data_IF_111635842354
#
_entry.id   IF_111635842354
#
_cell.length_a   1.000
_cell.length_b   1.000
_cell.length_c   1.000
_cell.angle_alpha   90.00
_cell.angle_beta   90.00
_cell.angle_gamma   90.00
#
_symmetry.space_group_name_H-M   'P 1'
#
loop_
_entity.id
_entity.type
_entity.pdbx_description
1 polymer ?
#
# COMPACT_ATOMS: atom_id res chain seq x y z
N UNK A 1 3.55 48.27 53.44
CA UNK A 1 2.15 48.21 52.92
C UNK A 1 2.74 47.22 51.38
N UNK A 2 1.94 46.26 51.07
CA UNK A 2 2.23 44.73 50.47
C UNK A 2 1.64 45.17 49.50
N UNK A 3 2.24 44.80 47.79
CA UNK A 3 2.14 43.95 46.68
C UNK A 3 3.11 43.02 46.01
N UNK A 4 3.64 42.42 47.01
CA UNK A 4 4.20 40.74 46.53
C UNK A 4 3.24 39.84 47.33
N UNK A 5 3.06 38.62 46.33
CA UNK A 5 1.97 37.77 46.60
C UNK A 5 0.23 38.11 46.00
N UNK A 6 0.62 37.37 45.00
CA UNK A 6 -0.53 36.45 44.67
C UNK A 6 0.00 35.79 43.36
N UNK A 7 0.82 34.97 43.28
CA UNK A 7 0.90 34.12 42.47
C UNK A 7 1.55 32.67 42.90
N UNK A 8 0.62 31.97 43.71
CA UNK A 8 0.67 30.31 43.88
C UNK A 8 -0.69 29.85 44.11
N UNK A 9 -1.34 29.57 43.48
CA UNK A 9 -1.14 27.85 43.03
C UNK A 9 -1.78 27.56 42.03
N UNK A 10 -0.72 27.52 40.42
CA UNK A 10 -1.37 27.11 39.51
C UNK A 10 -0.96 25.42 39.90
N UNK A 11 -1.96 24.69 40.20
CA UNK A 11 -1.10 22.67 40.78
C UNK A 11 -0.17 22.80 39.05
N UNK A 12 1.20 21.93 39.66
CA UNK A 12 2.04 21.56 38.07
C UNK A 12 1.28 20.67 36.70
N UNK A 13 0.83 19.97 37.74
CA UNK A 13 -0.13 19.02 36.85
C UNK A 13 -0.86 20.22 35.82
N UNK A 14 -1.57 20.90 36.03
CA UNK A 14 -2.49 21.82 34.88
C UNK A 14 -1.37 22.59 33.95
N UNK A 15 -0.14 23.39 34.52
CA UNK A 15 0.84 23.78 33.40
C UNK A 15 1.64 22.50 32.94
N UNK A 16 1.89 21.77 33.46
CA UNK A 16 2.21 20.57 32.22
C UNK A 16 1.27 20.16 31.57
N UNK A 17 0.28 19.83 31.63
CA UNK A 17 -0.57 19.51 30.72
C UNK A 17 -1.25 20.88 29.89
N UNK A 18 -1.01 22.07 30.21
CA UNK A 18 -1.32 23.02 29.24
C UNK A 18 -0.02 23.08 28.13
N UNK A 19 1.19 22.98 28.78
CA UNK A 19 2.50 23.22 27.69
C UNK A 19 2.53 21.43 27.41
N UNK A 20 2.05 20.31 27.70
CA UNK A 20 1.70 19.20 26.60
C UNK A 20 0.91 19.57 26.12
N UNK A 21 -0.67 20.01 26.05
CA UNK A 21 -1.77 20.81 24.74
C UNK A 21 -0.75 21.90 24.07
N UNK A 22 -0.15 23.01 24.34
CA UNK A 22 0.86 23.38 23.87
C UNK A 22 2.10 22.43 22.76
N UNK A 23 2.54 22.05 23.21
CA UNK A 23 3.60 21.21 22.54
C UNK A 23 2.74 20.28 21.13
N UNK A 24 1.92 19.62 22.00
CA UNK A 24 0.97 18.84 21.18
C UNK A 24 0.24 19.68 19.60
N UNK A 25 -0.60 20.55 20.05
CA UNK A 25 -0.99 21.83 19.28
C UNK A 25 0.22 21.96 18.24
N UNK A 26 1.95 22.46 19.00
CA UNK A 26 2.55 22.44 18.06
C UNK A 26 3.28 21.30 16.93
N UNK A 27 3.35 20.80 17.80
CA UNK A 27 3.48 18.81 17.06
C UNK A 27 2.67 18.94 15.22
N UNK A 28 1.64 19.23 15.75
CA UNK A 28 0.31 18.49 15.05
C UNK A 28 0.13 19.77 13.94
N UNK A 29 0.58 21.03 14.17
CA UNK A 29 0.48 22.32 13.58
C UNK A 29 1.72 22.39 12.06
N UNK A 30 2.91 21.68 13.33
CA UNK A 30 3.98 22.16 12.41
C UNK A 30 4.54 20.94 11.29
N UNK A 31 3.45 19.82 11.85
CA UNK A 31 3.75 18.95 10.56
C UNK A 31 3.34 19.54 8.61
N UNK A 32 2.77 21.29 9.01
CA UNK A 32 2.64 21.57 7.90
C UNK A 32 3.44 22.25 7.20
N UNK A 33 4.44 22.16 7.98
CA UNK A 33 5.70 23.25 7.81
C UNK A 33 7.01 22.32 6.91
N UNK A 34 6.94 21.19 7.28
CA UNK A 34 7.44 19.91 6.68
C UNK A 34 6.63 19.02 5.14
N UNK A 35 5.61 19.55 5.03
CA UNK A 35 5.00 18.94 4.16
C UNK A 35 4.95 19.38 2.50
N UNK A 36 5.26 18.61 1.81
CA UNK A 36 5.63 18.72 0.54
C UNK A 36 4.22 20.10 -0.45
N UNK A 37 4.58 21.08 -0.77
CA UNK A 37 3.41 21.74 -1.25
C UNK A 37 2.32 21.05 -2.53
N UNK A 38 1.20 21.69 -2.76
CA UNK A 38 0.57 20.96 -3.80
C UNK A 38 0.97 20.98 -4.80
N UNK A 39 1.23 22.25 -5.38
CA UNK A 39 2.08 22.21 -6.70
C UNK A 39 3.21 21.01 -7.63
N UNK A 40 4.34 21.26 -6.30
CA UNK A 40 5.09 19.94 -6.62
C UNK A 40 4.59 18.64 -6.09
N UNK A 41 3.26 18.07 -5.43
CA UNK A 41 3.04 16.88 -5.65
C UNK A 41 2.34 16.92 -7.28
N UNK A 42 1.67 17.79 -7.57
CA UNK A 42 1.03 17.47 -8.66
C UNK A 42 2.03 17.49 -10.01
N UNK A 43 3.18 18.36 -9.95
CA UNK A 43 4.63 18.05 -10.79
C UNK A 43 4.77 16.43 -10.61
N UNK A 44 5.90 15.94 -9.37
CA UNK A 44 6.01 14.74 -9.19
C UNK A 44 5.00 13.57 -10.11
N UNK A 45 3.58 13.57 -9.67
CA UNK A 45 2.47 12.58 -10.14
C UNK A 45 2.63 13.27 -11.90
N UNK A 46 2.47 14.47 -12.15
CA UNK A 46 2.35 14.83 -13.90
C UNK A 46 4.21 13.99 -14.61
N UNK A 47 4.81 14.13 -14.11
CA UNK A 47 5.93 13.17 -14.78
C UNK A 47 6.18 11.50 -14.37
N UNK A 48 5.32 11.11 -13.45
CA UNK A 48 4.97 9.71 -13.14
C UNK A 48 3.82 9.19 -14.88
N UNK A 49 2.62 10.16 -14.61
CA UNK A 49 1.85 10.14 -15.96
C UNK A 49 2.23 9.93 -17.43
N UNK A 50 3.36 10.92 -17.26
CA UNK A 50 4.28 10.96 -18.82
C UNK A 50 4.85 9.75 -18.88
N UNK A 51 5.63 9.69 -17.90
CA UNK A 51 6.85 8.15 -18.36
C UNK A 51 5.68 7.07 -18.27
N UNK A 52 4.90 6.78 -17.74
CA UNK A 52 3.61 5.69 -17.73
C UNK A 52 2.26 6.18 -17.42
N UNK A 53 1.60 6.19 -18.63
CA UNK A 53 0.26 6.62 -18.60
C UNK A 53 -1.01 5.50 -17.99
N UNK A 54 -0.46 4.49 -17.88
CA UNK A 54 -1.19 3.24 -17.41
C UNK A 54 -0.44 2.11 -16.52
N UNK A 55 0.41 3.05 -15.42
CA UNK A 55 0.67 1.54 -14.61
C UNK A 55 -0.31 0.30 -14.12
N UNK A 56 0.28 -0.79 -13.75
CA UNK A 56 -0.35 -1.70 -13.33
C UNK A 56 0.42 -2.87 -12.65
N UNK A 57 -0.02 -3.28 -11.70
CA UNK A 57 0.61 -4.74 -11.27
C UNK A 57 1.47 -5.58 -11.94
N UNK A 58 2.65 -6.09 -11.58
CA UNK A 58 3.66 -7.04 -12.08
C UNK A 58 3.04 -8.75 -12.07
N UNK A 59 2.08 -8.39 -11.70
CA UNK A 59 1.35 -10.09 -11.38
C UNK A 59 0.66 -10.33 -12.27
N UNK A 60 0.74 -11.51 -13.16
CA UNK A 60 0.31 -11.48 -14.35
C UNK A 60 -1.36 -12.33 -13.95
N UNK A 61 -2.29 -12.34 -14.80
CA UNK A 61 -3.93 -12.34 -14.73
C UNK A 61 -4.51 -11.93 -15.42
N UNK A 62 -5.56 -13.08 -16.04
CA UNK A 62 -6.64 -12.57 -17.12
C UNK A 62 -8.00 -12.86 -16.59
N UNK A 63 -7.96 -12.71 -15.48
CA UNK A 63 -9.15 -12.19 -14.43
C UNK A 63 -9.21 -11.71 -13.26
N UNK A 64 -10.82 -11.22 -12.68
CA UNK A 64 -10.36 -10.88 -11.09
C UNK A 64 -10.23 -11.64 -10.61
N UNK A 65 -10.44 -13.05 -10.42
CA UNK A 65 -10.11 -14.05 -9.51
C UNK A 65 -8.83 -14.57 -9.56
N UNK A 66 -8.14 -14.52 -10.91
CA UNK A 66 -6.91 -14.57 -10.96
C UNK A 66 -6.23 -13.53 -10.07
N UNK A 67 -6.40 -12.01 -10.60
CA UNK A 67 -5.50 -11.52 -9.85
C UNK A 67 -5.65 -11.61 -7.70
N UNK A 68 -7.09 -12.24 -7.43
CA UNK A 68 -7.31 -12.47 -6.28
C UNK A 68 -6.03 -13.28 -5.66
N UNK A 69 -6.20 -14.19 -6.33
CA UNK A 69 -5.73 -15.50 -6.38
C UNK A 69 -3.96 -15.29 -5.81
N UNK A 70 -3.70 -14.08 -7.00
CA UNK A 70 -2.02 -13.63 -7.25
C UNK A 70 -1.77 -13.12 -5.84
N UNK A 71 -2.56 -12.34 -5.76
CA UNK A 71 -2.51 -10.74 -5.03
C UNK A 71 -2.10 -12.00 -3.59
N UNK A 72 -3.26 -12.52 -3.22
CA UNK A 72 -2.99 -13.42 -1.76
C UNK A 72 -1.53 -14.58 -2.34
N UNK A 73 -0.94 -14.70 -3.17
CA UNK A 73 0.10 -15.78 -3.52
C UNK A 73 1.45 -14.12 -2.84
N UNK A 74 1.25 -13.22 -3.09
CA UNK A 74 2.34 -12.17 -3.37
C UNK A 74 2.86 -12.20 -1.58
N UNK A 75 1.89 -12.64 -0.66
CA UNK A 75 1.71 -12.09 0.59
C UNK A 75 3.37 -12.92 1.07
N UNK A 76 4.27 -11.85 1.54
CA UNK A 76 5.78 -12.35 1.37
C UNK A 76 6.30 -13.23 0.05
N UNK A 77 6.55 -13.05 -0.76
CA UNK A 77 6.73 -13.48 -1.56
C UNK A 77 6.93 -12.46 -2.77
N UNK A 78 8.11 -12.95 -3.83
CA UNK A 78 7.96 -12.03 -5.07
C UNK A 78 7.54 -12.23 -6.20
N UNK A 79 7.48 -11.21 -7.01
CA UNK A 79 5.98 -10.90 -8.00
C UNK A 79 6.40 -12.38 -8.99
N UNK A 80 7.64 -12.47 -9.28
CA UNK A 80 8.40 -13.49 -9.91
C UNK A 80 8.16 -14.69 -9.89
N UNK A 81 8.77 -15.21 -8.18
CA UNK A 81 7.96 -16.26 -8.06
C UNK A 81 6.18 -16.52 -7.95
N UNK A 82 5.29 -15.75 -8.05
CA UNK A 82 4.07 -16.12 -8.24
C UNK A 82 3.63 -16.66 -9.49
N UNK A 83 4.01 -15.68 -10.67
CA UNK A 83 3.95 -15.51 -11.67
C UNK A 83 4.45 -17.05 -12.62
N UNK A 84 5.91 -17.28 -11.79
CA UNK A 84 5.73 -18.78 -12.15
C UNK A 84 4.77 -19.84 -11.86
N UNK A 85 4.51 -19.78 -10.70
CA UNK A 85 3.38 -20.82 -10.03
C UNK A 85 2.46 -20.43 -10.42
N UNK A 86 2.03 -19.46 -10.81
CA UNK A 86 0.00 -19.10 -11.18
C UNK A 86 0.16 -18.87 -12.93
N UNK A 87 1.20 -19.30 -13.46
CA UNK A 87 1.20 -19.52 -15.13
C UNK A 87 1.06 -21.46 -15.20
N UNK A 88 1.44 -22.01 -14.54
CA UNK A 88 0.70 -23.73 -14.83
C UNK A 88 -0.26 -23.61 -13.70
N UNK A 89 -0.64 -23.20 -12.48
CA UNK A 89 -1.87 -23.19 -11.86
C UNK A 89 -3.22 -23.16 -12.62
N UNK A 90 -3.13 -21.48 -12.88
CA UNK A 90 -4.42 -21.32 -14.06
C UNK A 90 -4.02 -21.96 -15.22
N UNK A 91 -3.29 -22.80 -16.14
CA UNK A 91 -3.63 -23.35 -16.92
C UNK A 91 -4.50 -24.79 -16.83
N UNK A 92 -4.44 -25.10 -14.96
CA UNK A 92 -4.75 -26.24 -14.54
C UNK A 92 -6.52 -25.79 -14.19
N UNK A 93 -6.46 -24.94 -13.52
CA UNK A 93 -7.74 -23.90 -12.76
C UNK A 93 -7.61 -22.83 -12.36
N UNK A 94 -8.60 -21.66 -13.09
CA UNK A 94 -8.36 -20.25 -13.00
C UNK A 94 -10.07 -20.19 -12.84
N UNK A 95 -11.11 -20.76 -12.52
CA UNK A 95 -12.45 -20.52 -11.82
C UNK A 95 -12.39 -21.12 -10.20
N UNK A 96 -13.03 -20.32 -9.27
CA UNK A 96 -13.46 -21.03 -7.92
C UNK A 96 -14.05 -22.65 -8.15
N UNK A 97 -14.66 -22.73 -9.37
CA UNK A 97 -14.88 -24.18 -9.36
C UNK A 97 -13.75 -25.54 -9.88
N UNK A 98 -13.13 -25.08 -10.82
CA UNK A 98 -11.78 -25.52 -10.73
C UNK A 98 -10.85 -25.99 -10.25
N UNK A 99 -10.81 -24.63 -9.39
CA UNK A 99 -10.07 -25.11 -8.10
C UNK A 99 -10.67 -25.71 -6.69
N UNK A 100 -11.61 -25.50 -6.72
CA UNK A 100 -11.94 -26.45 -5.45
C UNK A 100 -12.22 -28.42 -6.13
N UNK A 101 -12.60 -28.03 -7.37
CA UNK A 101 -12.09 -29.65 -8.02
C UNK A 101 -10.57 -30.19 -7.90
N UNK A 102 -9.33 -29.48 -8.00
CA UNK A 102 -8.26 -29.61 -7.69
C UNK A 102 -7.67 -29.69 -6.47
N UNK A 103 -8.77 -29.27 -5.06
CA UNK A 103 -8.56 -29.12 -3.92
C UNK A 103 -6.99 -29.19 -2.93
N UNK A 104 -7.17 -28.82 -1.86
CA UNK A 104 -5.80 -27.93 -1.39
C UNK A 104 -4.16 -28.70 -2.29
N UNK A 105 -4.46 -29.85 -1.87
CA UNK A 105 -3.33 -31.09 -2.34
C UNK A 105 -2.79 -30.77 -4.02
N UNK A 106 -3.84 -30.51 -4.87
CA UNK A 106 -3.76 -30.02 -5.82
C UNK A 106 -3.05 -28.69 -6.23
N UNK A 107 -3.65 -27.98 -5.66
CA UNK A 107 -3.41 -26.55 -5.52
C UNK A 107 -1.59 -26.50 -4.95
N UNK A 108 -1.25 -27.42 -3.95
CA UNK A 108 0.56 -27.28 -3.19
C UNK A 108 1.21 -27.37 -4.17
N UNK A 109 0.88 -28.40 -5.28
CA UNK A 109 1.99 -29.00 -5.85
C UNK A 109 1.69 -27.96 -7.19
N UNK A 110 1.10 -26.60 -7.09
CA UNK A 110 1.94 -25.70 -8.20
C UNK A 110 2.66 -24.37 -7.24
N UNK A 111 2.26 -24.26 -6.42
CA UNK A 111 2.94 -23.37 -5.40
C UNK A 111 3.77 -23.87 -3.89
N UNK A 112 3.68 -24.96 -4.12
CA UNK A 112 5.29 -25.47 -3.13
C UNK A 112 6.43 -24.34 -2.99
N UNK A 113 6.80 -24.20 -4.60
CA UNK A 113 7.81 -22.72 -4.11
C UNK A 113 7.71 -21.51 -3.35
N UNK A 114 6.51 -21.33 -3.04
CA UNK A 114 5.58 -19.85 -2.56
C UNK A 114 5.98 -20.68 -1.31
N UNK A 115 6.29 -18.99 -0.20
CA UNK A 115 6.58 -19.18 1.28
C UNK A 115 5.00 -19.44 1.21
N UNK A 116 4.77 -20.31 2.90
CA UNK A 116 3.43 -20.56 3.25
C UNK A 116 2.59 -21.00 2.52
N UNK A 117 2.97 -22.25 1.79
CA UNK A 117 2.09 -22.89 0.31
C UNK A 117 1.01 -23.36 1.27
N UNK A 118 1.32 -24.26 2.04
CA UNK A 118 0.28 -24.82 2.59
C UNK A 118 -0.72 -24.00 3.25
N UNK A 119 -1.17 -23.31 4.09
CA UNK A 119 -1.50 -22.20 4.78
C UNK A 119 -2.59 -21.39 3.51
N UNK A 120 -1.70 -20.89 2.21
CA UNK A 120 -2.28 -20.40 1.32
C UNK A 120 -3.01 -21.27 0.64
N UNK A 121 -2.48 -22.32 0.01
CA UNK A 121 -3.60 -23.42 -0.17
C UNK A 121 -4.82 -23.65 0.26
N UNK A 122 -4.98 -23.34 1.29
CA UNK A 122 -6.28 -23.68 2.41
C UNK A 122 -7.12 -22.65 2.30
N UNK A 123 -6.46 -21.79 2.52
CA UNK A 123 -7.33 -19.83 2.47
C UNK A 123 -7.93 -20.24 0.60
N UNK A 124 -7.19 -20.49 -0.40
CA UNK A 124 -7.19 -20.12 -1.58
C UNK A 124 -8.80 -21.30 -2.31
N UNK A 125 -8.80 -23.00 -1.18
CA UNK A 125 -10.19 -23.59 -1.32
C UNK A 125 -10.88 -23.22 -0.50
N UNK A 126 -11.09 -21.94 0.79
CA UNK A 126 -12.05 -21.64 1.61
C UNK A 126 -12.40 -20.35 0.57
N UNK A 127 -11.59 -19.57 0.10
CA UNK A 127 -11.87 -18.56 -0.70
C UNK A 127 -12.74 -19.08 -1.97
N UNK A 128 -12.49 -20.18 -2.68
CA UNK A 128 -13.74 -20.66 -3.84
C UNK A 128 -14.77 -21.11 -3.22
N UNK A 129 -14.73 -21.53 -2.28
CA UNK A 129 -16.13 -22.08 -1.73
C UNK A 129 -17.34 -20.37 -1.06
N UNK A 130 -16.30 -19.56 -0.58
CA UNK A 130 -16.95 -18.67 -0.15
C UNK A 130 -17.50 -17.97 -1.42
N UNK A 131 -16.85 -17.41 -2.30
CA UNK A 131 -17.04 -16.88 -3.92
C UNK A 131 -18.17 -17.60 -4.23
N UNK A 132 -18.21 -19.18 -3.74
CA UNK A 132 -19.58 -19.63 -4.71
C UNK A 132 -20.97 -19.18 -3.59
N UNK A 133 -20.72 -19.77 -2.61
CA UNK A 133 -21.92 -19.53 -1.86
C UNK A 133 -22.35 -18.47 -1.40
N UNK A 134 -21.50 -17.13 -1.36
CA UNK A 134 -22.01 -15.77 -0.79
C UNK A 134 -22.01 -14.79 -2.09
N UNK A 135 -21.22 -15.10 -3.26
CA UNK A 135 -20.79 -14.21 -4.33
C UNK A 135 -21.23 -14.82 -5.74
N UNK A 136 -21.69 -15.49 -5.65
CA UNK A 136 -22.03 -16.17 -7.35
C UNK A 136 -20.93 -16.31 -8.00
N UNK A 137 -19.99 -17.09 -7.35
CA UNK A 137 -18.90 -17.23 -8.02
C UNK A 137 -17.86 -16.06 -8.40
N UNK A 138 -17.53 -14.82 -8.00
CA UNK A 138 -17.75 -13.65 -8.62
C UNK A 138 -16.73 -12.63 -7.31
N UNK A 139 -15.85 -12.49 -7.53
CA UNK A 139 -14.89 -11.37 -6.94
C UNK A 139 -15.58 -10.28 -6.39
N UNK A 140 -15.80 -10.21 -5.15
CA UNK A 140 -16.36 -8.79 -4.89
C UNK A 140 -16.03 -7.89 -4.70
N UNK A 141 -17.13 -6.48 -5.36
CA UNK A 141 -16.63 -5.14 -5.31
C UNK A 141 -16.35 -4.51 -4.27
N UNK A 142 -16.85 -4.99 -3.12
CA UNK A 142 -16.78 -4.84 -1.31
C UNK A 142 -15.45 -4.64 -1.00
N UNK A 143 -14.78 -3.73 0.16
CA UNK A 143 -14.13 -3.87 0.75
C UNK A 143 -13.75 -4.87 2.12
N UNK A 144 -15.30 -4.42 3.05
CA UNK A 144 -15.43 -5.55 3.72
C UNK A 144 -15.79 -7.10 3.06
N UNK A 145 -16.55 -7.29 2.57
CA UNK A 145 -16.39 -9.03 1.80
C UNK A 145 -15.32 -9.07 1.04
N UNK A 146 -14.58 -8.44 0.83
CA UNK A 146 -12.71 -9.06 0.67
C UNK A 146 -11.92 -9.43 1.84
N UNK A 147 -12.16 -8.32 2.92
CA UNK A 147 -11.14 -8.94 3.80
C UNK A 147 -12.19 -9.96 4.86
N UNK A 148 -13.27 -9.99 4.86
CA UNK A 148 -13.75 -11.11 4.97
C UNK A 148 -13.71 -12.99 4.59
N UNK A 149 -12.62 -12.98 3.38
CA UNK A 149 -11.86 -13.79 2.42
C UNK A 149 -10.58 -13.83 3.47
N UNK A 150 -10.28 -15.63 3.42
CA UNK A 150 -9.26 -16.19 4.27
C UNK A 150 -7.81 -15.63 3.95
N UNK A 151 -7.10 -14.89 4.46
CA UNK A 151 -5.81 -14.43 3.79
C UNK A 151 -5.96 -13.22 3.43
N UNK A 152 -6.96 -12.67 2.67
CA UNK A 152 -7.24 -10.96 2.74
C UNK A 152 -7.18 -10.00 3.58
N UNK A 153 -6.23 -9.34 3.42
CA UNK A 153 -6.02 -8.54 5.09
C UNK A 153 -6.77 -7.00 3.90
N UNK A 154 -6.30 -6.09 4.64
CA UNK A 154 -6.67 -4.61 4.00
C UNK A 154 -5.89 -3.98 2.77
N UNK A 155 -4.65 -4.41 2.79
CA UNK A 155 -4.03 -4.41 1.70
C UNK A 155 -3.86 -5.19 0.55
N UNK A 156 -4.55 -6.29 0.82
CA UNK A 156 -4.89 -6.99 -0.60
C UNK A 156 -6.22 -6.60 -1.04
N UNK A 157 -7.02 -6.48 -0.21
CA UNK A 157 -8.44 -5.90 -0.63
C UNK A 157 -8.16 -4.44 -1.57
N UNK A 158 -7.26 -3.43 -1.53
CA UNK A 158 -7.41 -2.66 -1.74
C UNK A 158 -6.17 -2.19 -2.92
N UNK A 159 -5.26 -3.51 -3.12
CA UNK A 159 -4.99 -4.07 -4.62
C UNK A 159 -5.96 -4.48 -5.09
N UNK A 160 -6.94 -5.16 -4.76
CA UNK A 160 -7.83 -5.64 -5.66
C UNK A 160 -9.01 -5.02 -6.18
N UNK A 161 -9.30 -4.33 -5.32
CA UNK A 161 -9.97 -3.07 -5.90
C UNK A 161 -9.75 -1.83 -6.43
N UNK A 162 -8.26 -1.88 -6.32
CA UNK A 162 -8.13 -0.72 -7.23
C UNK A 162 -7.28 -0.70 -8.77
N UNK A 163 -7.04 -2.14 -8.56
CA UNK A 163 -6.64 -2.89 -10.03
C UNK A 163 -7.60 -2.96 -10.78
N UNK A 164 -8.50 -4.36 -10.44
CA UNK A 164 -9.63 -4.92 -11.01
C UNK A 164 -10.41 -3.60 -11.19
N UNK A 165 -11.25 -2.84 -10.11
CA UNK A 165 -12.45 -2.17 -9.97
C UNK A 165 -12.23 -0.75 -10.75
N UNK A 166 -11.01 -0.16 -10.41
CA UNK A 166 -10.67 0.82 -10.79
C UNK A 166 -10.77 1.98 -9.71
N UNK A 167 -10.62 1.27 -8.44
CA UNK A 167 -11.48 2.35 -7.14
C UNK A 167 -10.23 3.03 -7.16
N UNK A 168 -10.56 4.02 -6.43
CA UNK A 168 -9.33 5.10 -5.93
C UNK A 168 -8.38 4.87 -4.57
N UNK A 169 -8.28 3.37 -3.76
CA UNK A 169 -7.78 3.40 -3.14
C UNK A 169 -6.12 2.81 -3.32
N UNK A 170 -5.15 3.57 -2.04
CA UNK A 170 -4.35 3.39 -2.51
C UNK A 170 -3.68 2.33 -1.06
N UNK A 171 -3.22 1.58 -1.81
CA UNK A 171 -2.34 0.32 -0.71
C UNK A 171 -1.10 0.62 -0.70
N UNK A 172 -0.86 0.63 0.77
CA UNK A 172 0.35 1.17 1.81
C UNK A 172 1.01 -0.16 1.58
N UNK A 173 2.18 -0.66 0.85
CA UNK A 173 3.33 -1.34 1.58
C UNK A 173 4.47 -0.66 1.76
N UNK A 174 5.88 -1.37 1.76
CA UNK A 174 7.44 -1.50 2.15
C UNK A 174 7.62 -0.09 1.44
N UNK A 175 7.21 -0.11 -0.11
CA UNK A 175 8.06 0.13 -0.99
C UNK A 175 6.98 1.95 -1.15
N UNK A 176 5.44 2.21 -1.12
CA UNK A 176 4.71 2.64 -1.12
C UNK A 176 5.02 3.71 0.43
N UNK A 177 5.40 3.03 1.93
CA UNK A 177 5.46 3.62 2.49
C UNK A 177 6.73 4.37 2.76
N UNK A 178 8.08 3.88 2.11
CA UNK A 178 10.04 4.21 2.37
C UNK A 178 9.40 5.61 1.25
N UNK A 179 8.64 5.48 -0.13
CA UNK A 179 8.75 6.60 -1.29
C UNK A 179 7.90 7.58 -0.49
N UNK A 180 7.12 7.50 0.29
CA UNK A 180 5.86 8.53 0.45
C UNK A 180 6.69 9.36 1.88
N UNK A 181 7.34 8.67 2.66
CA UNK A 181 8.25 9.14 3.97
C UNK A 181 9.33 9.86 2.95
N UNK A 182 10.07 9.49 2.04
CA UNK A 182 11.50 10.14 1.99
C UNK A 182 11.26 11.05 0.99
N UNK A 183 10.35 11.01 -0.02
CA UNK A 183 10.33 12.12 -0.66
C UNK A 183 9.60 13.23 -0.21
N UNK A 184 8.90 13.45 1.24
CA UNK A 184 8.14 13.77 1.98
C UNK A 184 6.25 14.17 0.91
N UNK A 185 5.84 13.22 0.33
CA UNK A 185 5.10 13.13 -0.68
C UNK A 185 3.63 13.17 0.24
N UNK A 186 3.81 12.14 1.22
CA UNK A 186 2.82 11.66 2.43
C UNK A 186 3.80 10.86 3.24
N UNK A 187 3.90 11.97 4.95
CA UNK A 187 4.68 11.58 5.36
C UNK A 187 3.64 10.92 6.74
N UNK A 188 4.39 9.56 6.84
CA UNK A 188 3.20 8.67 8.50
C UNK A 188 4.24 8.31 9.28
N UNK A 189 4.14 8.27 10.65
CA UNK A 189 4.51 7.39 11.44
C UNK A 189 4.15 5.32 11.33
N UNK A 190 3.59 5.62 10.44
CA UNK A 190 2.69 4.45 10.08
C UNK A 190 2.12 3.83 8.88
N UNK A 191 1.57 2.62 8.61
CA UNK A 191 0.91 2.66 7.12
C UNK A 191 -0.13 3.03 7.27
N UNK A 192 -1.12 3.00 8.11
CA UNK A 192 -2.30 3.53 8.47
C UNK A 192 -1.78 5.61 8.21
N UNK A 193 -1.27 5.83 8.77
CA UNK A 193 -1.70 7.25 8.85
C UNK A 193 -0.65 8.04 7.23
N UNK A 194 0.18 7.19 6.39
CA UNK A 194 0.89 7.11 5.40
C UNK A 194 -0.53 6.85 4.08
N UNK A 195 -1.45 5.96 4.11
CA UNK A 195 -2.52 5.64 3.57
C UNK A 195 -3.72 7.05 3.50
N UNK A 196 -3.77 7.07 4.27
CA UNK A 196 -4.59 8.43 5.33
C UNK A 196 -4.50 9.67 4.33
N UNK A 197 -3.07 10.12 4.35
CA UNK A 197 -2.32 11.12 4.03
C UNK A 197 -2.85 10.94 2.41
N UNK A 198 -2.41 9.88 1.70
CA UNK A 198 -1.94 9.70 0.51
C UNK A 198 -3.40 9.86 -0.36
N UNK A 199 -4.77 9.51 0.57
CA UNK A 199 -5.93 9.74 -0.07
C UNK A 199 -6.34 11.38 0.13
N UNK A 200 -5.62 11.61 1.12
CA UNK A 200 -6.27 13.45 1.02
C UNK A 200 -5.19 14.39 0.35
N UNK A 201 -3.89 13.72 0.24
CA UNK A 201 -3.18 14.97 -0.91
C UNK A 201 -3.37 14.47 -2.37
N UNK A 202 -3.41 13.29 -2.64
CA UNK A 202 -3.07 13.38 -4.20
C UNK A 202 -4.77 13.66 -4.65
N UNK A 203 -4.50 14.12 -6.05
CA UNK A 203 -5.71 14.50 -6.71
C UNK A 203 -6.35 13.74 -7.50
N UNK A 204 -7.46 13.91 -7.54
CA UNK A 204 -8.87 12.91 -8.06
C UNK A 204 -7.96 12.22 -9.18
N UNK A 205 -7.65 12.79 -10.79
CA UNK A 205 -7.68 12.27 -11.72
C UNK A 205 -6.03 11.21 -11.18
N UNK A 206 -5.37 11.21 -10.32
CA UNK A 206 -4.30 10.38 -9.80
C UNK A 206 -4.63 8.97 -9.02
N UNK A 207 -5.30 9.29 -8.33
CA UNK A 207 -5.35 8.51 -7.16
C UNK A 207 -5.26 6.64 -8.00
N UNK A 208 -6.41 6.64 -9.13
CA UNK A 208 -6.36 5.09 -9.08
C UNK A 208 -4.95 4.69 -9.67
N UNK A 209 -3.98 5.71 -10.21
CA UNK A 209 -2.52 5.17 -10.74
C UNK A 209 -1.53 5.38 -9.86
N UNK A 210 -1.65 6.01 -8.77
CA UNK A 210 -1.00 6.60 -8.07
C UNK A 210 -0.13 5.31 -7.33
N UNK A 211 -0.97 4.42 -7.27
CA UNK A 211 -0.42 3.25 -6.20
C UNK A 211 0.60 2.76 -6.99
N UNK A 212 0.15 2.33 -8.16
CA UNK A 212 0.93 1.11 -9.06
C UNK A 212 2.43 2.42 -9.07
N UNK A 213 2.35 3.60 -9.26
CA UNK A 213 3.65 4.41 -9.45
C UNK A 213 4.49 4.63 -8.43
N UNK A 214 3.86 4.88 -7.20
CA UNK A 214 4.69 4.71 -5.91
C UNK A 214 5.62 3.09 -5.57
N UNK A 215 4.65 2.05 -5.99
CA UNK A 215 5.23 0.95 -6.07
C UNK A 215 6.33 0.36 -6.78
N UNK A 216 5.87 1.05 -8.35
CA UNK A 216 6.94 0.74 -9.10
C UNK A 216 8.11 1.40 -8.67
N UNK A 217 8.12 2.79 -8.46
CA UNK A 217 9.31 3.65 -8.06
C UNK A 217 10.12 3.00 -6.89
N UNK A 218 9.44 2.51 -5.91
CA UNK A 218 9.87 2.39 -4.68
C UNK A 218 10.60 0.71 -4.96
N UNK A 219 10.20 0.18 -5.91
CA UNK A 219 10.95 -1.11 -6.70
C UNK A 219 12.32 -0.87 -6.86
N UNK A 220 12.23 0.22 -8.38
CA UNK A 220 13.55 -0.02 -9.49
C UNK A 220 14.22 1.44 -8.80
N UNK A 221 14.00 2.01 -8.42
CA UNK A 221 14.08 3.59 -8.40
C UNK A 221 14.93 4.19 -6.87
N UNK A 222 13.89 3.92 -6.09
CA UNK A 222 14.20 4.71 -4.65
C UNK A 222 14.17 3.56 -3.63
N UNK A 223 15.07 2.50 -3.73
CA UNK A 223 15.19 1.49 -3.60
C UNK A 223 15.84 1.82 -1.76
N UNK A 224 15.64 0.06 -1.30
CA UNK A 224 15.65 0.15 0.29
C UNK A 224 17.39 0.58 0.41
N UNK A 225 18.27 0.54 -0.38
CA UNK A 225 19.73 0.41 -0.09
C UNK A 225 20.43 0.75 -0.87
N UNK A 226 21.12 2.04 -0.74
CA UNK A 226 21.99 2.50 -1.83
C UNK A 226 20.55 3.31 -2.97
N UNK A 227 19.66 4.32 -3.00
CA UNK A 227 18.34 4.98 -3.94
C UNK A 227 19.45 5.47 -5.15
N UNK A 228 18.61 5.03 -6.39
CA UNK A 228 19.34 5.48 -7.02
C UNK A 228 18.81 7.11 -7.70
N UNK A 229 19.63 8.09 -6.81
CA UNK A 229 19.05 9.47 -6.85
C UNK A 229 19.41 10.40 -8.33
N UNK A 230 20.57 10.02 -8.85
CA UNK A 230 21.19 10.74 -9.60
C UNK A 230 20.67 10.10 -11.15
N UNK A 231 19.49 8.92 -10.99
CA UNK A 231 18.76 8.46 -12.03
C UNK A 231 17.48 8.89 -11.70
N UNK A 232 16.82 9.35 -10.82
CA UNK A 232 15.66 9.54 -9.88
C UNK A 232 14.87 10.58 -11.24
N UNK A 233 13.77 9.92 -11.71
CA UNK A 233 12.35 11.19 -12.41
C UNK A 233 11.94 12.34 -11.60
N UNK A 234 12.00 12.26 -10.69
CA UNK A 234 11.74 12.96 -9.67
C UNK A 234 12.64 14.04 -8.44
N UNK A 235 13.88 13.68 -9.20
CA UNK A 235 15.04 13.54 -7.83
C UNK A 235 15.04 15.52 -7.47
N UNK A 236 14.42 16.48 -7.99
CA UNK A 236 15.08 17.87 -7.69
C UNK A 236 13.91 18.07 -6.86
N UNK A 237 12.56 17.44 -7.37
CA UNK A 237 11.31 17.75 -6.48
C UNK A 237 11.79 17.09 -5.07
N UNK A 238 12.00 15.67 -4.72
CA UNK A 238 12.03 14.96 -4.01
C UNK A 238 12.98 15.70 -2.38
N UNK A 239 12.63 16.03 -1.51
CA UNK A 239 12.43 16.32 -0.26
C UNK A 239 13.52 15.26 0.34
N UNK A 240 14.29 14.61 -0.23
CA UNK A 240 14.95 13.32 0.87
C UNK A 240 16.22 14.08 1.36
N UNK A 241 16.72 14.01 2.25
CA UNK A 241 17.67 14.80 2.98
C UNK A 241 19.33 14.31 2.24
N UNK A 242 19.03 12.42 2.34
CA UNK A 242 19.94 11.26 2.40
C UNK A 242 19.88 11.00 1.40
N UNK A 243 20.08 12.04 -0.16
CA UNK A 243 20.33 11.43 -1.89
C UNK A 243 21.42 10.93 -1.59
N UNK A 244 22.06 9.80 -2.77
CA UNK A 244 22.23 8.89 -2.73
C UNK A 244 23.07 9.12 -3.99
N UNK A 245 24.03 9.49 -4.36
CA UNK A 245 24.73 9.84 -6.01
C UNK A 245 25.98 8.81 -6.04
N UNK A 246 25.81 7.93 -6.45
CA UNK A 246 27.16 7.13 -7.42
C UNK A 246 28.04 7.46 -7.77
N UNK A 247 29.29 7.75 -7.42
CA UNK A 247 30.24 8.17 -8.93
C UNK A 247 30.02 7.56 -9.94
#
# INVERSE_FOLDING_TARGET
MPYILEIILFPINALQSMMRRQLDWYHHNNDSLYSMNQTKRHDILSRFQTKDSTPTTELEYRSSFELLIAVLLSAQAKDDSVNKATRLLFLEANTPQAMLSLKAEGVKKYIKSIGLFNRKAENIIKICRLLLEQHQGEVPESREALEALPGVGRKTANVVLNTVFGRPTIAVDTHVFRVANRTRFAVGKNVAAVEKMLLEVVPKPFKVACHHWLVLHGRYTCIARKPRCSSCLIEELCEYDQKYYSK
#
